data_IF_776237023131
#
_entry.id   IF_776237023131
#
_cell.length_a   1.000
_cell.length_b   1.000
_cell.length_c   1.000
_cell.angle_alpha   90.00
_cell.angle_beta   90.00
_cell.angle_gamma   90.00
#
_symmetry.space_group_name_H-M   'P 1'
#
loop_
_entity.id
_entity.type
_entity.pdbx_description
1 polymer ?
#
# COMPACT_ATOMS: atom_id res chain seq x y z
N UNK A 1 18.58 28.87 -9.55
CA UNK A 1 19.01 28.24 -11.22
C UNK A 1 17.68 27.39 -12.06
N UNK A 2 17.31 27.73 -13.44
CA UNK A 2 16.55 27.22 -13.86
C UNK A 2 17.06 26.59 -14.99
N UNK A 3 16.76 24.94 -14.59
CA UNK A 3 16.77 24.22 -15.43
C UNK A 3 16.02 23.88 -16.71
N UNK A 4 16.66 24.74 -17.73
CA UNK A 4 16.07 24.41 -19.31
C UNK A 4 16.55 22.92 -19.75
N UNK A 5 15.16 22.21 -20.00
CA UNK A 5 15.47 20.92 -20.32
C UNK A 5 16.54 20.05 -19.69
N UNK A 6 15.44 18.98 -18.87
CA UNK A 6 15.85 17.68 -18.36
C UNK A 6 16.15 16.96 -19.05
N UNK A 7 17.16 16.47 -19.99
CA UNK A 7 17.67 15.36 -20.71
C UNK A 7 16.56 14.20 -20.82
N UNK A 8 16.10 13.80 -21.83
CA UNK A 8 15.16 12.30 -21.87
C UNK A 8 15.56 11.68 -20.87
N UNK A 9 17.10 11.20 -20.94
CA UNK A 9 17.99 9.82 -20.16
C UNK A 9 17.91 10.25 -18.68
N UNK A 10 18.35 11.32 -17.84
CA UNK A 10 18.12 12.08 -16.75
C UNK A 10 16.79 11.80 -16.19
N UNK A 11 16.19 12.02 -16.69
CA UNK A 11 14.46 11.89 -16.37
C UNK A 11 13.60 10.03 -16.31
N UNK A 12 14.29 9.32 -17.25
CA UNK A 12 14.44 8.15 -17.22
C UNK A 12 14.67 7.27 -16.12
N UNK A 13 16.01 8.29 -15.78
CA UNK A 13 17.04 7.19 -14.56
C UNK A 13 16.41 7.97 -13.38
N UNK A 14 15.85 9.24 -13.66
CA UNK A 14 14.97 9.70 -11.93
C UNK A 14 13.64 8.81 -11.67
N UNK A 15 12.96 8.29 -13.16
CA UNK A 15 12.19 7.90 -12.40
C UNK A 15 12.40 5.87 -12.36
N UNK A 16 13.41 5.81 -12.83
CA UNK A 16 13.38 4.27 -13.02
C UNK A 16 14.14 3.67 -11.33
N UNK A 17 15.26 5.02 -10.61
CA UNK A 17 15.80 4.92 -9.70
C UNK A 17 15.54 5.24 -8.31
N UNK A 18 14.29 5.98 -8.46
CA UNK A 18 13.85 6.38 -7.47
C UNK A 18 12.07 6.70 -7.46
N UNK A 19 11.69 6.59 -8.33
CA UNK A 19 10.06 6.20 -8.22
C UNK A 19 9.71 4.99 -8.51
N UNK A 20 10.11 4.11 -8.89
CA UNK A 20 10.39 2.43 -9.04
C UNK A 20 10.43 1.85 -7.64
N UNK A 21 11.49 2.22 -7.26
CA UNK A 21 11.46 1.70 -5.64
C UNK A 21 10.98 1.96 -4.61
N UNK A 22 10.62 3.43 -4.69
CA UNK A 22 9.46 3.83 -4.21
C UNK A 22 8.00 3.06 -3.68
N UNK A 23 7.77 3.01 -5.69
CA UNK A 23 6.69 2.15 -5.71
C UNK A 23 6.79 0.47 -4.98
N UNK A 24 7.45 0.02 -5.68
CA UNK A 24 7.67 -0.87 -5.02
C UNK A 24 7.84 -1.68 -3.70
N UNK A 25 8.12 -0.32 -2.86
CA UNK A 25 8.10 -0.59 -1.60
C UNK A 25 7.00 -0.17 -0.78
N UNK A 26 5.72 0.61 -1.32
CA UNK A 26 4.46 1.08 -1.32
C UNK A 26 3.64 0.05 -1.48
N UNK A 27 3.75 -1.04 -2.58
CA UNK A 27 3.15 -2.06 -2.98
C UNK A 27 3.43 -3.15 -1.87
N UNK A 28 4.25 -3.13 -1.68
CA UNK A 28 5.30 -4.61 -0.25
C UNK A 28 4.44 -4.05 1.01
N UNK A 29 4.46 -2.67 1.25
CA UNK A 29 3.51 -2.44 2.31
C UNK A 29 2.36 -2.04 2.34
N UNK A 30 1.55 -2.22 1.11
CA UNK A 30 -0.04 -2.31 1.19
C UNK A 30 -0.12 -3.87 1.48
N UNK A 31 0.55 -5.42 0.76
CA UNK A 31 0.23 -6.07 1.30
C UNK A 31 0.57 -7.17 1.97
N UNK A 32 1.33 -6.45 2.90
CA UNK A 32 1.97 -6.46 4.16
C UNK A 32 0.98 -5.81 5.21
N UNK A 33 0.58 -4.73 5.00
CA UNK A 33 -0.12 -4.02 6.13
C UNK A 33 -1.43 -4.64 5.99
N UNK A 34 -2.29 -5.05 5.04
CA UNK A 34 -3.35 -5.74 5.12
C UNK A 34 -3.55 -6.63 5.77
N UNK A 35 -2.42 -7.87 5.48
CA UNK A 35 -2.34 -9.32 6.15
C UNK A 35 -2.14 -9.07 7.53
N UNK A 36 -1.34 -8.21 8.26
CA UNK A 36 -0.69 -7.95 9.61
C UNK A 36 -1.72 -6.94 10.28
N UNK A 37 -2.94 -5.72 9.82
CA UNK A 37 -3.64 -5.54 10.08
C UNK A 37 -4.85 -6.27 10.72
N UNK A 38 -4.85 -6.70 9.27
CA UNK A 38 -6.61 -8.16 9.37
C UNK A 38 -6.07 -9.45 10.40
N UNK A 39 -4.94 -9.35 10.53
CA UNK A 39 -4.70 -10.68 11.88
C UNK A 39 -4.62 -10.16 13.43
N UNK A 40 -5.03 -9.01 13.28
CA UNK A 40 -4.89 -8.33 14.95
C UNK A 40 -6.14 -8.67 15.62
N UNK A 41 -6.26 -9.37 16.84
CA UNK A 41 -7.34 -9.72 17.22
C UNK A 41 -7.81 -8.38 18.50
N UNK A 42 -7.58 -7.61 18.70
CA UNK A 42 -7.32 -6.36 20.15
C UNK A 42 -7.80 -5.39 19.44
N UNK A 43 -8.01 -3.77 19.62
CA UNK A 43 -8.67 -2.55 18.83
C UNK A 43 -7.05 -1.90 19.33
N UNK A 44 -6.49 -2.34 20.94
CA UNK A 44 -4.85 -1.59 20.99
C UNK A 44 -3.76 -1.94 20.12
N UNK A 45 -3.89 -3.48 19.37
CA UNK A 45 -3.05 -3.44 18.84
C UNK A 45 -2.93 -3.12 17.33
N UNK A 46 -4.47 -3.00 16.88
CA UNK A 46 -5.11 -2.86 15.91
C UNK A 46 -4.34 -1.28 15.79
N UNK A 47 -4.29 -0.34 16.50
CA UNK A 47 -4.23 0.98 16.59
C UNK A 47 -2.09 1.14 16.26
N UNK A 48 -1.21 0.01 17.31
CA UNK A 48 -0.22 0.01 17.81
C UNK A 48 0.43 -0.58 16.24
N UNK A 49 -0.03 -1.83 15.62
CA UNK A 49 0.13 -1.84 14.21
C UNK A 49 0.04 -1.18 13.12
N UNK A 50 -0.87 -0.26 12.98
CA UNK A 50 -1.36 1.41 12.17
C UNK A 50 -0.44 1.98 12.47
N UNK A 51 0.19 2.56 13.48
CA UNK A 51 1.05 3.50 13.54
C UNK A 51 2.47 3.30 13.33
N UNK A 52 3.05 1.92 13.63
CA UNK A 52 4.06 1.75 13.26
C UNK A 52 3.94 1.33 11.69
N UNK A 53 3.13 1.55 11.20
CA UNK A 53 3.03 0.98 9.15
C UNK A 53 3.37 2.93 8.65
N UNK A 54 2.28 3.68 9.29
CA UNK A 54 2.82 5.13 9.33
C UNK A 54 3.94 5.61 9.49
N UNK A 55 4.73 5.48 10.65
CA UNK A 55 6.22 5.33 10.72
C UNK A 55 7.44 4.58 9.47
N UNK A 56 6.81 3.82 8.87
CA UNK A 56 7.35 3.10 8.02
C UNK A 56 7.62 3.57 7.05
N UNK A 57 6.39 4.16 6.22
CA UNK A 57 6.08 5.09 5.46
C UNK A 57 6.59 6.43 5.27
N UNK A 58 7.10 7.31 6.22
CA UNK A 58 7.41 8.36 6.14
C UNK A 58 9.21 8.13 6.66
N UNK A 59 9.56 7.10 7.07
CA UNK A 59 10.98 6.50 7.11
C UNK A 59 11.84 7.27 5.99
N UNK A 60 11.90 7.08 4.88
CA UNK A 60 12.54 7.67 3.91
C UNK A 60 12.45 9.55 3.70
N UNK A 61 11.40 10.17 3.98
CA UNK A 61 11.54 11.10 4.44
C UNK A 61 12.43 11.98 5.30
N UNK A 62 12.05 11.03 6.34
CA UNK A 62 13.01 11.48 7.52
C UNK A 62 14.91 10.77 7.49
N UNK A 63 14.76 10.26 6.68
CA UNK A 63 16.21 9.31 6.55
C UNK A 63 16.54 10.69 5.04
N UNK A 64 16.09 11.09 4.87
CA UNK A 64 16.42 12.62 3.64
C UNK A 64 16.84 13.57 4.69
N UNK A 65 16.40 14.13 5.14
CA UNK A 65 16.07 14.96 6.76
C UNK A 65 17.00 14.47 7.49
N UNK A 66 17.77 13.20 8.01
CA UNK A 66 18.91 13.27 8.91
C UNK A 66 20.04 13.20 7.97
N UNK A 67 20.17 12.61 6.77
CA UNK A 67 21.38 12.54 6.35
C UNK A 67 21.77 13.97 5.02
N UNK A 68 21.03 14.70 4.58
CA UNK A 68 20.99 15.91 3.91
C UNK A 68 21.28 16.97 4.80
N UNK A 69 22.79 18.22 4.35
CA UNK A 69 23.11 18.82 4.97
C UNK A 69 22.05 20.07 4.47
N UNK A 70 22.04 21.24 5.40
CA UNK A 70 20.99 22.29 4.94
C UNK A 70 21.40 23.01 3.74
N UNK A 71 22.66 23.29 3.74
CA UNK A 71 23.33 23.47 2.34
C UNK A 71 22.71 22.86 0.88
N UNK A 72 22.92 21.74 0.97
CA UNK A 72 21.89 20.70 0.06
C UNK A 72 20.35 21.09 0.10
N UNK A 73 19.92 20.93 1.12
CA UNK A 73 18.36 21.66 1.18
C UNK A 73 18.46 22.58 0.15
N UNK A 74 19.19 23.51 0.52
CA UNK A 74 18.29 24.65 0.15
C UNK A 74 19.17 25.23 -1.41
N UNK A 75 20.20 24.42 -1.87
CA UNK A 75 20.10 23.98 -3.19
C UNK A 75 19.01 23.19 -3.90
N UNK A 76 17.90 22.57 -3.53
CA UNK A 76 16.84 21.68 -4.24
C UNK A 76 16.16 22.42 -3.95
N UNK A 77 15.65 23.45 -2.79
CA UNK A 77 14.75 24.37 -2.61
C UNK A 77 14.61 25.58 -3.84
N UNK A 78 15.42 26.16 -4.43
CA UNK A 78 16.07 27.05 -4.87
C UNK A 78 16.36 26.11 -6.49
N UNK A 79 15.87 25.09 -6.76
CA UNK A 79 16.27 24.50 -8.05
C UNK A 79 14.49 24.53 -8.81
N UNK A 80 14.11 25.29 -9.62
CA UNK A 80 12.30 25.29 -10.19
C UNK A 80 13.06 24.51 -11.38
N UNK A 81 12.30 23.54 -11.29
CA UNK A 81 11.97 22.98 -12.80
C UNK A 81 10.95 24.05 -13.59
N UNK A 82 11.52 24.41 -14.51
CA UNK A 82 11.03 24.94 -15.33
C UNK A 82 9.96 24.33 -16.52
N UNK A 83 8.26 24.14 -16.36
CA UNK A 83 7.28 23.54 -17.08
C UNK A 83 6.90 24.61 -18.22
N UNK A 84 7.26 24.19 -19.79
CA UNK A 84 6.68 24.88 -20.70
C UNK A 84 4.88 25.53 -20.00
N UNK A 85 4.77 26.63 -20.20
CA UNK A 85 3.61 27.58 -19.47
C UNK A 85 2.38 26.41 -20.64
N UNK A 86 1.92 25.76 -20.03
CA UNK A 86 0.85 25.51 -20.76
C UNK A 86 -0.86 26.65 -20.84
N UNK A 87 -0.83 27.51 -22.04
CA UNK A 87 -1.49 28.24 -22.41
C UNK A 87 -2.73 28.29 -21.08
N UNK A 88 -3.55 29.56 -20.55
CA UNK A 88 -3.94 30.15 -19.63
C UNK A 88 -5.26 30.01 -20.76
N UNK A 89 -5.72 28.83 -19.94
CA UNK A 89 -7.53 28.39 -21.04
C UNK A 89 -7.95 27.51 -20.09
N UNK A 90 -8.03 27.13 -18.85
CA UNK A 90 -8.88 26.34 -18.23
C UNK A 90 -8.64 26.65 -16.88
N UNK A 91 -8.77 27.43 -15.79
CA UNK A 91 -9.17 27.61 -14.22
C UNK A 91 -9.94 26.85 -13.58
N UNK A 92 -11.26 26.31 -14.44
CA UNK A 92 -12.19 25.29 -13.84
C UNK A 92 -12.11 23.68 -13.98
N UNK A 93 -11.31 23.47 -15.02
CA UNK A 93 -10.95 21.69 -15.17
C UNK A 93 -10.05 20.81 -14.45
N UNK A 94 -9.26 21.58 -14.03
CA UNK A 94 -7.92 21.01 -13.32
C UNK A 94 -8.20 20.26 -11.73
N UNK A 95 -8.86 21.59 -10.81
CA UNK A 95 -9.78 21.29 -9.70
C UNK A 95 -10.54 20.03 -9.75
N UNK A 96 -11.24 19.98 -11.10
CA UNK A 96 -12.28 18.68 -11.28
C UNK A 96 -11.52 17.48 -11.39
N UNK A 97 -10.38 17.38 -12.49
CA UNK A 97 -9.95 16.04 -12.38
C UNK A 97 -8.98 15.69 -11.15
N UNK A 98 -8.24 16.33 -10.37
CA UNK A 98 -7.86 16.28 -9.18
C UNK A 98 -8.40 15.24 -8.04
N UNK A 99 -9.81 16.23 -7.78
CA UNK A 99 -11.08 15.31 -7.06
C UNK A 99 -11.50 14.42 -7.30
N UNK A 100 -11.51 13.85 -8.47
CA UNK A 100 -12.24 12.69 -9.15
C UNK A 100 -11.62 11.84 -8.86
N UNK A 101 -10.18 11.86 -9.34
CA UNK A 101 -9.11 11.02 -9.16
C UNK A 101 -8.60 10.56 -7.56
N UNK A 102 -8.79 11.81 -7.07
CA UNK A 102 -8.80 11.48 -5.63
C UNK A 102 -9.81 10.69 -4.99
N UNK A 103 -11.04 10.62 -5.62
CA UNK A 103 -12.46 10.31 -5.26
C UNK A 103 -12.23 8.93 -5.92
N UNK A 104 -11.87 8.48 -7.05
CA UNK A 104 -11.73 6.67 -7.52
C UNK A 104 -10.51 6.06 -6.69
N UNK A 105 -9.73 6.76 -6.32
CA UNK A 105 -8.57 6.41 -5.61
C UNK A 105 -9.39 5.63 -4.43
N UNK A 106 -10.01 6.38 -3.55
CA UNK A 106 -10.73 6.19 -2.20
C UNK A 106 -11.39 4.62 -2.76
N UNK A 107 -12.29 5.07 -3.40
CA UNK A 107 -13.02 3.57 -3.63
C UNK A 107 -12.61 2.83 -4.34
N UNK A 108 -11.63 2.91 -5.24
CA UNK A 108 -10.92 1.69 -5.36
C UNK A 108 -10.14 0.73 -4.05
N UNK A 109 -9.24 1.64 -2.98
CA UNK A 109 -8.62 1.33 -1.78
C UNK A 109 -9.87 0.63 -1.21
N UNK A 110 -11.28 0.95 -0.76
CA UNK A 110 -12.03 0.20 -0.03
C UNK A 110 -12.62 -0.89 -1.38
N UNK A 111 -12.78 -0.74 -2.29
CA UNK A 111 -12.82 -2.24 -2.93
C UNK A 111 -11.63 -2.96 -2.85
N UNK A 112 -10.34 -2.64 -2.98
CA UNK A 112 -9.58 -3.40 -3.16
C UNK A 112 -9.16 -4.22 -1.37
N UNK A 113 -9.88 -3.49 -0.06
CA UNK A 113 -9.83 -3.66 0.86
C UNK A 113 -10.61 -4.84 1.33
N UNK A 114 -11.74 -4.58 0.57
CA UNK A 114 -13.11 -5.04 0.70
C UNK A 114 -12.98 -6.89 0.24
N UNK A 115 -12.28 -6.55 -0.91
CA UNK A 115 -12.20 -8.09 -2.21
C UNK A 115 -10.88 -9.31 -1.40
N UNK A 116 -9.84 -8.15 -0.76
CA UNK A 116 -9.13 -8.82 0.11
C UNK A 116 -9.41 -9.57 1.61
N UNK A 117 -10.13 -9.05 2.46
CA UNK A 117 -11.12 -9.63 3.32
C UNK A 117 -12.10 -10.60 2.97
N UNK A 118 -12.76 -10.62 1.91
CA UNK A 118 -13.59 -11.62 1.28
C UNK A 118 -13.02 -12.63 0.52
N UNK A 119 -11.43 -12.71 -0.39
CA UNK A 119 -11.35 -13.83 -1.72
C UNK A 119 -10.00 -14.12 -1.00
N UNK A 120 -9.33 -12.90 -0.39
CA UNK A 120 -7.95 -13.18 -0.37
C UNK A 120 -7.34 -13.58 1.57
N UNK A 121 -8.12 -13.01 2.41
CA UNK A 121 -8.00 -13.47 3.57
C UNK A 121 -8.25 -15.16 3.90
N UNK A 122 -6.78 -15.84 3.80
CA UNK A 122 -6.30 -16.74 4.11
C UNK A 122 -6.26 -16.98 5.52
N UNK A 123 -7.22 -17.39 6.23
CA UNK A 123 -6.84 -17.95 7.72
C UNK A 123 -5.50 -18.58 7.72
N UNK A 124 -4.61 -17.53 9.13
CA UNK A 124 -3.82 -18.13 9.61
C UNK A 124 -3.14 -19.36 9.42
N UNK A 125 -2.17 -19.64 8.62
CA UNK A 125 -1.77 -21.41 8.88
C UNK A 125 -1.21 -21.47 10.43
N UNK A 126 -1.21 -22.35 10.82
CA UNK A 126 -1.20 -22.69 12.52
C UNK A 126 -2.06 -22.49 13.49
N UNK A 127 -3.59 -21.93 13.20
CA UNK A 127 -4.33 -21.81 14.33
C UNK A 127 -4.97 -23.21 14.81
N UNK A 128 -4.73 -24.67 13.99
CA UNK A 128 -5.43 -25.62 14.16
C UNK A 128 -5.60 -26.31 15.59
N UNK A 129 -5.00 -25.66 16.24
CA UNK A 129 -5.07 -26.10 17.92
C UNK A 129 -5.73 -24.90 19.04
N UNK A 130 -6.42 -24.01 18.55
CA UNK A 130 -6.69 -22.76 19.49
C UNK A 130 -8.68 -23.21 19.21
N UNK A 131 -9.21 -23.83 18.10
CA UNK A 131 -10.83 -23.83 17.77
C UNK A 131 -10.69 -25.09 17.83
N UNK A 132 -10.06 -25.84 17.80
CA UNK A 132 -10.71 -27.27 17.88
C UNK A 132 -11.66 -27.69 18.87
N UNK A 133 -11.43 -27.61 20.05
CA UNK A 133 -11.72 -27.59 21.18
C UNK A 133 -13.14 -27.01 21.65
N UNK A 134 -13.20 -26.17 21.18
CA UNK A 134 -14.37 -25.26 21.34
C UNK A 134 -15.84 -25.22 20.49
N UNK A 135 -15.45 -25.26 19.33
CA UNK A 135 -16.57 -24.99 18.23
C UNK A 135 -16.38 -26.12 17.21
N UNK A 136 -16.10 -27.51 17.50
CA UNK A 136 -16.18 -28.32 16.64
C UNK A 136 -17.69 -28.69 16.13
N UNK A 137 -18.81 -28.23 16.27
CA UNK A 137 -20.37 -28.69 16.33
C UNK A 137 -20.70 -27.28 15.01
N UNK A 138 -19.87 -26.06 15.35
CA UNK A 138 -20.26 -24.73 15.02
C UNK A 138 -19.71 -24.47 13.56
N UNK A 139 -18.79 -25.00 13.59
CA UNK A 139 -17.92 -25.28 12.12
C UNK A 139 -18.28 -25.75 10.72
N UNK A 140 -19.28 -27.20 10.91
CA UNK A 140 -19.80 -27.54 9.87
C UNK A 140 -21.17 -26.73 9.16
N UNK A 141 -21.42 -26.00 10.04
CA UNK A 141 -22.80 -25.28 9.73
C UNK A 141 -22.54 -24.28 9.26
N UNK A 142 -21.19 -23.09 9.45
CA UNK A 142 -21.13 -21.91 9.42
C UNK A 142 -20.03 -21.71 7.89
N UNK A 143 -19.10 -22.57 7.79
CA UNK A 143 -18.00 -22.38 6.86
C UNK A 143 -18.47 -23.23 5.31
N UNK A 144 -18.08 -22.91 4.39
CA UNK A 144 -18.14 -23.36 3.01
C UNK A 144 -16.60 -23.31 2.81
N UNK A 145 -16.24 -24.32 2.78
CA UNK A 145 -14.74 -25.02 2.35
C UNK A 145 -14.26 -23.74 0.99
N UNK A 146 -13.53 -22.68 1.20
CA UNK A 146 -12.91 -21.96 -0.13
C UNK A 146 -11.44 -22.95 -0.44
N UNK A 147 -11.84 -24.23 -1.43
CA UNK A 147 -10.80 -24.57 -1.83
C UNK A 147 -10.36 -23.88 -3.06
N UNK A 148 -8.95 -24.05 -3.29
CA UNK A 148 -8.64 -23.21 -5.04
C UNK A 148 -9.27 -23.97 -6.05
N UNK A 149 -9.33 -23.10 -6.93
CA UNK A 149 -9.78 -23.87 -8.17
C UNK A 149 -8.85 -25.07 -8.55
N UNK A 150 -7.37 -24.63 -8.78
CA UNK A 150 -7.06 -25.52 -9.18
C UNK A 150 -5.74 -25.81 -7.90
N UNK A 151 -6.01 -26.77 -6.91
CA UNK A 151 -5.04 -27.48 -5.79
C UNK A 151 -5.61 -28.97 -5.53
N UNK A 152 -4.84 -29.26 -4.64
CA UNK A 152 -5.03 -30.27 -4.06
C UNK A 152 -6.49 -30.19 -2.65
N UNK A 153 -7.39 -31.10 -2.72
CA UNK A 153 -8.04 -30.81 -1.34
C UNK A 153 -7.97 -31.08 -0.11
N UNK A 154 -6.80 -31.64 -0.22
CA UNK A 154 -6.07 -32.24 1.15
C UNK A 154 -5.66 -30.62 1.96
N UNK A 155 -4.92 -29.58 0.79
CA UNK A 155 -4.31 -28.57 1.35
C UNK A 155 -5.41 -27.62 1.50
N UNK A 156 -6.83 -27.41 1.47
CA UNK A 156 -7.96 -26.86 1.62
C UNK A 156 -8.26 -26.81 3.30
N UNK A 157 -8.74 -25.45 3.78
CA UNK A 157 -8.83 -25.16 5.37
C UNK A 157 -10.21 -26.36 5.72
N UNK A 158 -9.70 -26.72 6.60
CA UNK A 158 -9.16 -26.65 7.98
C UNK A 158 -8.17 -27.99 7.93
N UNK A 159 -8.01 -28.70 6.68
CA UNK A 159 -6.92 -29.61 6.86
C UNK A 159 -5.77 -29.98 5.87
N UNK A 160 -5.48 -28.80 5.20
CA UNK A 160 -3.92 -28.73 5.16
C UNK A 160 -2.95 -28.37 6.75
N UNK A 161 -1.81 -29.00 6.39
CA UNK A 161 -0.82 -29.10 7.57
C UNK A 161 -0.04 -27.71 7.83
#
# INVERSE_FOLDING_TARGET
>A
FEILALNRLVRIMLTVLIALPKIGVAFILMLSGCRWLAATQSFGDLILNALALEFVIGIDELMFEAFTPEQTRSFIEQTKIAYPREGQGGIQNESSMSLLLNTLAIILNLAWSYMYLNNWQQVLPNFFHDIRAHCQSRFAEMYTLKCPFMGDPDECFPFGE
#
